data_IF_407690390115
#
_entry.id   IF_407690390115
#
_cell.length_a   1.000
_cell.length_b   1.000
_cell.length_c   1.000
_cell.angle_alpha   90.00
_cell.angle_beta   90.00
_cell.angle_gamma   90.00
#
_symmetry.space_group_name_H-M   'P 1'
#
loop_
_entity.id
_entity.type
_entity.pdbx_description
1 polymer ?
#
# COMPACT_ATOMS: atom_id res chain seq x y z
N UNK A 1 -2.58 13.57 -7.73
CA UNK A 1 -3.72 12.24 -6.84
C UNK A 1 -3.19 11.03 -6.55
N UNK A 2 -2.80 10.23 -5.84
CA UNK A 2 -2.65 8.88 -5.36
C UNK A 2 -3.59 8.27 -6.27
N UNK A 3 -2.86 7.61 -7.53
CA UNK A 3 -4.03 7.23 -8.39
C UNK A 3 -5.04 5.61 -8.62
N UNK A 4 -3.75 4.59 -7.47
CA UNK A 4 -4.11 3.18 -6.95
C UNK A 4 -4.63 3.69 -5.69
N UNK A 5 -5.79 4.44 -4.96
CA UNK A 5 -6.24 4.21 -3.67
C UNK A 5 -7.32 2.71 -3.69
N UNK A 6 -7.87 2.88 -4.94
CA UNK A 6 -9.00 1.80 -4.72
C UNK A 6 -8.30 0.06 -4.71
N UNK A 7 -7.55 0.05 -5.32
CA UNK A 7 -6.69 -1.17 -4.97
C UNK A 7 -6.02 -1.29 -3.71
N UNK A 8 -5.35 -0.33 -3.43
CA UNK A 8 -5.25 0.06 -1.51
C UNK A 8 -6.61 -0.89 -1.20
N UNK A 9 -7.40 0.02 -0.87
CA UNK A 9 -8.20 -0.42 0.02
C UNK A 9 -9.09 -1.90 -0.63
N UNK A 10 -9.09 -2.24 -1.62
CA UNK A 10 -9.00 -3.57 -1.91
C UNK A 10 -8.12 -4.38 -1.19
N UNK A 11 -6.84 -3.91 -1.15
CA UNK A 11 -5.83 -5.44 -0.53
C UNK A 11 -5.94 -4.96 1.01
N UNK A 12 -6.82 -4.20 1.89
CA UNK A 12 -7.27 -3.95 3.20
C UNK A 12 -8.47 -4.34 3.48
N UNK A 13 -9.39 -5.36 2.42
CA UNK A 13 -10.51 -5.43 2.32
C UNK A 13 -11.23 -4.42 3.36
N UNK A 14 -11.40 -3.12 2.50
CA UNK A 14 -12.09 -2.15 3.21
C UNK A 14 -13.16 -2.29 2.41
N UNK A 15 -14.50 -2.01 3.13
CA UNK A 15 -15.90 -1.37 2.34
C UNK A 15 -15.72 0.01 2.26
N UNK A 16 -15.71 0.28 0.93
CA UNK A 16 -16.14 1.69 0.45
C UNK A 16 -16.70 2.66 1.23
N UNK A 17 -17.94 2.07 1.49
CA UNK A 17 -19.06 2.52 2.26
C UNK A 17 -18.44 3.30 3.76
N UNK A 18 -17.67 2.38 4.43
CA UNK A 18 -17.25 2.44 5.61
C UNK A 18 -15.75 3.38 5.87
N UNK A 19 -15.90 3.90 4.45
CA UNK A 19 -14.50 4.88 4.66
C UNK A 19 -15.31 6.18 5.11
N UNK A 20 -14.74 7.05 5.74
CA UNK A 20 -15.39 8.49 6.24
C UNK A 20 -14.51 9.21 5.08
N UNK A 21 -12.93 9.12 5.44
CA UNK A 21 -11.74 9.77 4.59
C UNK A 21 -10.82 9.30 4.57
N UNK A 22 -9.86 9.22 3.09
CA UNK A 22 -8.65 8.68 2.96
C UNK A 22 -8.06 9.93 2.46
N UNK A 23 -6.86 10.02 2.72
CA UNK A 23 -5.66 11.46 1.85
C UNK A 23 -4.51 10.95 2.71
N UNK A 24 -3.58 11.31 2.13
CA UNK A 24 -1.94 11.78 3.09
C UNK A 24 -2.27 12.94 3.80
N UNK A 25 -1.65 12.59 5.38
CA UNK A 25 -2.01 13.85 6.31
C UNK A 25 -0.81 14.62 6.34
N UNK A 26 -1.06 15.77 6.98
CA UNK A 26 0.12 16.63 7.42
C UNK A 26 -0.43 16.95 8.48
N UNK A 27 0.06 17.11 9.36
CA UNK A 27 0.15 17.74 10.65
C UNK A 27 1.71 18.84 10.76
N UNK A 28 1.13 20.06 11.02
CA UNK A 28 2.29 20.93 11.09
C UNK A 28 2.08 21.05 12.68
N UNK A 29 3.30 21.84 12.55
CA UNK A 29 4.52 21.70 13.74
C UNK A 29 3.65 23.20 14.44
N UNK A 30 3.15 23.11 15.82
CA UNK A 30 2.50 24.24 16.55
C UNK A 30 2.66 23.89 17.64
N UNK A 31 2.92 25.11 18.72
CA UNK A 31 2.97 24.76 20.14
C UNK A 31 2.18 23.57 21.27
N UNK A 32 0.79 23.37 20.80
CA UNK A 32 0.37 21.93 20.79
C UNK A 32 0.99 20.47 20.66
N UNK A 33 1.00 20.86 18.87
CA UNK A 33 0.99 19.45 18.27
C UNK A 33 2.51 19.40 17.50
N UNK A 34 3.02 18.19 17.54
CA UNK A 34 4.52 17.88 16.65
C UNK A 34 4.22 18.15 15.47
N UNK A 35 4.76 17.88 14.67
CA UNK A 35 4.73 17.95 13.40
C UNK A 35 4.93 16.61 13.07
N UNK A 36 4.31 16.15 11.54
CA UNK A 36 4.52 14.60 11.17
C UNK A 36 3.93 14.92 9.79
N UNK A 37 3.98 13.71 8.71
CA UNK A 37 3.17 13.51 8.06
C UNK A 37 3.17 11.55 7.59
N UNK A 38 1.71 11.39 7.16
CA UNK A 38 1.50 10.18 6.95
C UNK A 38 1.03 10.18 5.59
N UNK A 39 2.04 8.71 4.90
CA UNK A 39 2.24 8.95 3.32
C UNK A 39 0.21 8.75 2.79
N UNK A 40 -0.04 7.93 3.65
CA UNK A 40 -1.71 7.75 2.99
C UNK A 40 -2.18 7.37 4.52
N UNK A 41 -3.42 7.78 4.68
CA UNK A 41 -4.39 7.31 5.78
C UNK A 41 -5.66 7.11 5.72
N UNK A 42 -6.18 6.42 6.19
CA UNK A 42 -7.67 5.69 5.81
C UNK A 42 -8.58 5.51 7.47
N UNK A 43 -9.09 6.45 7.61
CA UNK A 43 -10.25 6.58 8.78
C UNK A 43 -11.70 5.96 8.09
N UNK A 44 -12.41 5.12 9.08
CA UNK A 44 -13.48 4.15 8.76
C UNK A 44 -14.65 4.66 9.64
N UNK A 45 -15.70 4.36 9.95
CA UNK A 45 -16.85 5.04 10.83
C UNK A 45 -16.70 4.39 11.50
N UNK A 46 -15.67 2.77 11.84
CA UNK A 46 -16.09 2.10 13.50
C UNK A 46 -14.64 2.28 13.91
N UNK A 47 -14.50 4.07 13.73
CA UNK A 47 -13.25 4.38 14.92
C UNK A 47 -12.05 3.72 14.52
N UNK A 48 -11.84 3.32 13.55
CA UNK A 48 -10.41 2.70 13.01
C UNK A 48 -9.55 3.57 11.73
N UNK A 49 -8.61 3.60 12.20
CA UNK A 49 -7.49 4.66 11.43
C UNK A 49 -6.54 3.89 11.00
N UNK A 50 -6.36 3.61 10.13
CA UNK A 50 -5.27 2.89 9.14
C UNK A 50 -4.15 3.71 8.73
N UNK A 51 -3.18 3.80 9.00
CA UNK A 51 -1.40 4.61 9.02
C UNK A 51 -0.86 3.84 8.15
N UNK A 52 -0.53 4.38 6.77
CA UNK A 52 0.08 3.81 6.01
C UNK A 52 1.56 4.35 5.42
N UNK A 53 2.63 3.83 5.70
CA UNK A 53 3.91 3.91 5.35
C UNK A 53 4.30 3.31 4.31
N UNK A 54 4.75 4.22 2.68
CA UNK A 54 5.50 3.94 1.78
C UNK A 54 6.19 3.82 1.57
N UNK A 55 7.42 2.42 1.28
CA UNK A 55 8.70 2.65 0.86
C UNK A 55 8.89 2.25 -0.74
N UNK A 56 9.60 3.20 -1.40
CA UNK A 56 10.13 3.27 -2.77
C UNK A 56 11.69 2.89 -2.71
N UNK A 57 11.73 1.66 -2.04
CA UNK A 57 13.16 1.13 -1.49
C UNK A 57 13.92 0.64 -2.74
N UNK A 58 15.34 0.44 -3.64
CA UNK A 58 15.99 -0.39 -4.20
C UNK A 58 15.84 -1.86 -3.62
N UNK A 59 15.90 -1.78 -2.27
CA UNK A 59 16.56 -3.23 -1.54
C UNK A 59 15.10 -3.27 -0.41
N UNK A 60 15.02 -4.77 0.29
CA UNK A 60 14.09 -4.80 0.37
C UNK A 60 14.17 -4.37 2.07
N UNK A 61 12.61 -3.77 2.45
CA UNK A 61 12.45 -2.59 3.56
C UNK A 61 12.67 -3.87 4.94
N UNK A 62 13.79 -3.00 5.72
CA UNK A 62 13.89 -3.87 6.96
C UNK A 62 13.55 -3.20 7.89
N UNK A 63 13.96 -3.27 9.34
CA UNK A 63 12.99 -3.21 10.56
C UNK A 63 13.17 -1.58 11.51
N UNK A 64 13.95 -1.00 10.66
CA UNK A 64 14.05 0.11 10.84
C UNK A 64 12.43 1.29 10.75
N UNK A 65 11.78 0.76 9.70
CA UNK A 65 10.03 1.09 9.33
C UNK A 65 9.66 1.22 10.42
N UNK A 66 9.49 0.34 10.97
CA UNK A 66 8.92 0.35 12.48
C UNK A 66 8.82 1.45 13.47
N UNK A 67 9.88 1.64 13.69
CA UNK A 67 10.44 3.01 14.25
C UNK A 67 10.01 4.10 13.82
N UNK A 68 10.33 4.44 12.47
CA UNK A 68 9.90 5.63 12.15
C UNK A 68 7.92 5.58 11.52
N UNK A 69 7.17 4.74 11.71
CA UNK A 69 6.03 4.56 11.83
C UNK A 69 5.51 4.76 13.20
N UNK A 70 6.25 3.74 14.65
CA UNK A 70 5.91 4.55 15.43
C UNK A 70 5.81 5.86 15.63
N UNK A 71 7.25 6.92 15.61
CA UNK A 71 7.09 7.50 15.84
C UNK A 71 6.06 8.99 15.23
N UNK A 72 5.74 8.44 13.98
CA UNK A 72 4.91 8.97 13.10
C UNK A 72 3.52 8.99 14.11
N UNK A 73 2.86 7.85 14.74
CA UNK A 73 2.10 7.72 15.12
C UNK A 73 1.90 8.21 16.45
N UNK A 74 2.68 8.28 17.54
CA UNK A 74 2.92 9.02 18.77
C UNK A 74 2.99 10.74 18.08
N UNK A 75 2.97 11.04 17.13
CA UNK A 75 2.95 12.50 17.08
C UNK A 75 1.71 12.87 16.39
N UNK A 76 0.96 11.86 16.00
CA UNK A 76 -0.45 12.05 15.77
C UNK A 76 -0.95 12.42 17.25
N UNK A 77 -2.27 13.78 17.02
CA UNK A 77 -3.05 14.22 17.80
C UNK A 77 -4.42 13.27 17.34
N UNK A 78 -4.08 11.63 18.13
CA UNK A 78 -5.10 10.70 17.80
C UNK A 78 -6.60 11.50 19.11
N UNK A 79 -7.84 11.64 18.51
CA UNK A 79 -8.83 10.96 20.15
C UNK A 79 -9.19 9.88 20.59
N UNK A 80 -9.56 9.97 21.80
CA UNK A 80 -9.94 8.59 22.65
C UNK A 80 -10.46 7.81 22.03
N UNK A 81 -10.17 6.29 21.86
CA UNK A 81 -11.26 5.23 21.42
C UNK A 81 -10.70 4.85 20.04
N UNK A 82 -9.80 5.48 19.50
CA UNK A 82 -9.39 5.53 18.12
C UNK A 82 -8.55 3.80 17.82
N UNK A 83 -9.13 3.19 16.83
CA UNK A 83 -8.08 1.85 16.73
C UNK A 83 -6.89 2.13 16.23
N UNK A 84 -5.76 1.96 15.90
CA UNK A 84 -4.67 2.55 14.96
C UNK A 84 -3.97 1.40 14.52
N UNK A 85 -4.12 1.20 13.27
CA UNK A 85 -3.48 0.00 12.20
C UNK A 85 -2.16 0.77 11.29
N UNK A 86 -0.92 0.07 11.99
CA UNK A 86 0.06 0.07 10.79
C UNK A 86 -0.19 -0.86 9.60
N UNK A 87 -0.06 0.04 8.56
CA UNK A 87 0.26 -0.49 6.84
C UNK A 87 1.40 -0.38 6.66
N UNK A 88 2.15 -1.20 5.94
CA UNK A 88 3.38 -1.00 5.32
C UNK A 88 2.91 -1.54 3.70
N UNK A 89 3.51 -0.40 2.95
CA UNK A 89 3.22 -0.78 1.40
C UNK A 89 4.69 -0.93 0.85
N UNK A 90 5.09 -1.52 -0.13
CA UNK A 90 6.49 -1.47 -0.37
C UNK A 90 6.64 -2.25 -2.35
N UNK A 91 7.94 -2.07 -2.63
CA UNK A 91 7.80 -2.41 -4.01
C UNK A 91 8.92 -3.26 -4.28
N UNK A 92 9.62 -3.69 -3.35
CA UNK A 92 11.02 -4.98 -3.51
C UNK A 92 10.76 -5.75 -2.30
N UNK A 93 9.65 -5.99 -1.29
CA UNK A 93 9.84 -6.90 -0.40
C UNK A 93 10.38 -6.12 0.55
N UNK A 94 10.08 -7.32 1.82
CA UNK A 94 10.68 -7.14 2.94
C UNK A 94 11.71 -8.18 3.71
N UNK A 95 12.26 -7.89 4.60
CA UNK A 95 13.52 -8.19 5.21
C UNK A 95 12.57 -9.27 6.34
N UNK A 96 13.16 -11.02 6.09
CA UNK A 96 12.43 -11.78 7.36
C UNK A 96 12.56 -11.25 8.49
N UNK A 97 13.62 -10.92 9.06
CA UNK A 97 13.28 -9.65 10.35
C UNK A 97 12.12 -9.09 10.46
N UNK A 98 11.70 -8.34 9.62
CA UNK A 98 10.63 -7.33 9.35
C UNK A 98 9.70 -8.06 9.50
N UNK A 99 9.30 -9.35 8.66
CA UNK A 99 8.03 -10.00 8.73
C UNK A 99 7.62 -11.21 10.32
N UNK A 100 8.96 -11.53 10.68
CA UNK A 100 8.75 -11.86 11.91
C UNK A 100 8.73 -10.93 13.60
N UNK A 101 8.48 -9.39 13.26
CA UNK A 101 8.28 -8.76 14.46
C UNK A 101 6.53 -8.75 14.39
N UNK A 102 6.02 -8.94 13.13
CA UNK A 102 4.34 -8.88 13.22
C UNK A 102 3.85 -8.00 13.64
N UNK A 103 4.49 -6.25 13.14
CA UNK A 103 4.16 -5.10 14.14
C UNK A 103 3.40 -4.58 12.81
N UNK A 104 3.02 -4.90 11.26
CA UNK A 104 2.17 -4.50 10.13
C UNK A 104 0.96 -5.28 10.21
N UNK A 105 -0.09 -4.58 10.51
CA UNK A 105 -1.45 -5.51 10.26
C UNK A 105 -1.52 -5.62 9.28
N UNK A 106 -0.80 -5.09 8.36
CA UNK A 106 -0.67 -5.53 6.75
C UNK A 106 0.32 -4.98 6.30
N UNK A 107 0.86 -5.87 4.93
CA UNK A 107 2.01 -5.40 4.36
C UNK A 107 1.71 -6.03 3.18
N UNK A 108 1.69 -4.89 2.28
CA UNK A 108 1.09 -4.50 0.44
C UNK A 108 2.25 -4.83 -0.48
N UNK A 109 2.71 -5.58 -1.12
CA UNK A 109 3.61 -5.39 -2.13
C UNK A 109 2.76 -4.63 -3.56
N UNK A 110 3.55 -3.60 -3.42
CA UNK A 110 2.83 -2.53 -4.41
C UNK A 110 3.59 -3.09 -5.74
N UNK A 111 4.54 -3.80 -6.01
CA UNK A 111 5.01 -3.74 -7.53
C UNK A 111 4.13 -5.16 -8.18
N UNK A 112 3.41 -5.30 -7.79
CA UNK A 112 2.02 -6.29 -8.41
C UNK A 112 1.49 -5.14 -9.77
N UNK A 113 0.96 -3.80 -8.52
CA UNK A 113 0.39 -2.96 -9.66
C UNK A 113 0.69 -2.37 -10.39
N UNK A 114 2.37 -1.92 -10.37
CA UNK A 114 3.37 -2.05 -11.50
C UNK A 114 3.69 -2.49 -12.87
N UNK A 115 3.60 -3.68 -12.56
CA UNK A 115 3.56 -4.91 -13.30
C UNK A 115 2.41 -5.09 -14.59
N UNK A 116 0.87 -5.04 -13.62
CA UNK A 116 0.11 -4.42 -14.15
C UNK A 116 -0.53 -3.19 -14.90
N UNK A 117 0.23 -2.54 -14.94
CA UNK A 117 -0.10 -0.95 -15.36
C UNK A 117 0.83 -0.95 -16.99
N UNK A 118 1.87 -1.41 -16.61
CA UNK A 118 2.48 -1.90 -17.94
C UNK A 118 1.58 -2.95 -19.19
N UNK A 119 0.78 -3.99 -18.44
CA UNK A 119 0.18 -4.49 -19.58
C UNK A 119 -1.16 -4.01 -20.14
N UNK A 120 -1.60 -2.94 -19.67
CA UNK A 120 -2.31 -1.82 -19.96
C UNK A 120 -2.04 -1.38 -21.66
N UNK A 121 -0.65 -0.95 -21.47
CA UNK A 121 0.02 -0.12 -22.29
C UNK A 121 0.65 -1.54 -23.95
N UNK A 122 0.13 -2.40 -23.81
CA UNK A 122 0.44 -3.42 -24.78
C UNK A 122 -0.75 -4.12 -25.03
N UNK A 123 -1.46 -3.64 -25.79
CA UNK A 123 -2.85 -4.33 -26.13
C UNK A 123 -1.80 -5.55 -26.87
N UNK A 124 -2.50 -6.64 -26.53
CA UNK A 124 -2.14 -7.94 -26.80
C UNK A 124 -1.93 -8.17 -28.24
N UNK A 125 -0.76 -8.18 -29.04
CA UNK A 125 -1.60 -8.34 -30.62
C UNK A 125 -1.70 -9.56 -31.25
N UNK A 126 -3.36 -9.33 -31.47
CA UNK A 126 -3.82 -10.75 -31.91
C UNK A 126 -2.60 -11.50 -33.12
N UNK A 127 -2.19 -12.35 -32.97
CA UNK A 127 -1.36 -13.38 -33.45
C UNK A 127 -2.73 -14.49 -34.40
N UNK A 128 -2.51 -14.50 -35.83
CA UNK A 128 -3.25 -15.17 -36.40
C UNK A 128 -2.85 -16.25 -36.13
N UNK A 129 -3.75 -17.48 -36.02
CA UNK A 129 -3.61 -18.73 -35.97
C UNK A 129 -3.12 -18.94 -37.44
N UNK A 130 -2.38 -19.58 -37.56
CA UNK A 130 -2.30 -20.12 -38.85
C UNK A 130 -2.29 -21.66 -38.81
N UNK A 131 -3.50 -21.76 -39.75
CA UNK A 131 -3.92 -23.36 -39.77
C UNK A 131 -2.83 -24.23 -40.35
N UNK A 132 -2.87 -25.45 -39.99
CA UNK A 132 -2.14 -26.64 -40.40
C UNK A 132 -2.25 -26.73 -41.35
N UNK A 133 -1.13 -27.03 -42.56
CA UNK A 133 -0.82 -27.67 -43.52
C UNK A 133 -0.24 -29.09 -43.74
N UNK A 134 -0.80 -30.07 -44.57
CA UNK A 134 -1.11 -31.11 -44.36
C UNK A 134 0.63 -31.84 -44.52
N UNK A 135 0.85 -32.95 -43.94
CA UNK A 135 2.00 -33.66 -44.03
C UNK A 135 1.62 -34.72 -45.47
N UNK A 136 2.56 -34.10 -46.38
CA UNK A 136 2.55 -35.34 -47.85
C UNK A 136 3.92 -36.07 -47.51
N UNK A 137 3.94 -37.37 -47.17
CA UNK A 137 5.29 -37.80 -47.37
C UNK A 137 5.63 -38.32 -49.27
N UNK A 138 6.57 -38.01 -49.48
CA UNK A 138 7.50 -39.13 -50.23
C UNK A 138 8.91 -38.79 -50.13
#
# INVERSE_FOLDING_TARGET
MLNNRLWIKEQLSLDPEEIIIDNPFFQRKTQRYKGCQIDYMIQTKYNTLYVCEIKFSRYPVGTKVIQEVKEKILRLSLPRGVSCRSVLIHVNGITEDLQDKDYFSDIIDFSELLAFGALKLFPKKNTPKFQNLPTERS
#
